data_IF_919305554230
#
_entry.id   IF_919305554230
#
_cell.length_a   1.000
_cell.length_b   1.000
_cell.length_c   1.000
_cell.angle_alpha   90.00
_cell.angle_beta   90.00
_cell.angle_gamma   90.00
#
_symmetry.space_group_name_H-M   'P 1'
#
loop_
_entity.id
_entity.type
_entity.pdbx_description
1 polymer ?
#
# COMPACT_ATOMS: atom_id res chain seq x y z
N UNK A 1 22.16 -15.45 -17.18
CA UNK A 1 23.05 -15.51 -15.87
C UNK A 1 21.86 -15.66 -15.17
N UNK A 2 21.05 -16.32 -14.58
CA UNK A 2 20.27 -17.22 -13.87
C UNK A 2 20.25 -18.63 -14.31
N UNK A 3 20.27 -19.28 -15.35
CA UNK A 3 20.85 -20.48 -15.81
C UNK A 3 22.30 -20.67 -15.56
N UNK A 4 23.39 -19.85 -15.50
CA UNK A 4 24.86 -19.93 -15.39
C UNK A 4 25.18 -19.63 -13.44
N UNK A 5 23.72 -19.19 -13.12
CA UNK A 5 24.11 -19.53 -11.35
C UNK A 5 23.76 -20.57 -10.71
N UNK A 6 22.44 -20.81 -11.35
CA UNK A 6 21.92 -22.41 -11.13
C UNK A 6 22.47 -23.53 -11.65
N UNK A 7 23.20 -23.78 -12.15
CA UNK A 7 24.23 -24.44 -13.17
C UNK A 7 25.67 -24.71 -11.89
N UNK A 8 25.20 -23.69 -11.12
CA UNK A 8 26.99 -23.84 -9.70
C UNK A 8 26.60 -25.10 -9.12
N UNK A 9 27.05 -25.72 -8.40
CA UNK A 9 27.32 -27.09 -7.15
C UNK A 9 26.96 -26.32 -5.98
N UNK A 10 26.72 -24.87 -5.94
CA UNK A 10 26.48 -24.24 -4.59
C UNK A 10 25.24 -23.51 -4.61
N UNK A 11 24.38 -23.03 -3.75
CA UNK A 11 23.45 -21.75 -3.86
C UNK A 11 23.82 -20.56 -3.71
N UNK A 12 23.42 -19.82 -4.94
CA UNK A 12 23.63 -18.66 -4.84
C UNK A 12 22.51 -17.68 -5.22
N UNK A 13 22.52 -16.51 -4.08
CA UNK A 13 20.82 -16.25 -4.01
C UNK A 13 21.42 -14.59 -5.05
N UNK A 14 20.03 -14.90 -6.51
CA UNK A 14 20.40 -13.63 -7.29
C UNK A 14 19.51 -12.84 -6.79
N UNK A 15 20.13 -11.42 -6.66
CA UNK A 15 19.33 -10.48 -6.68
C UNK A 15 19.04 -9.18 -7.65
N UNK A 16 18.22 -9.19 -8.85
CA UNK A 16 18.44 -8.46 -9.73
C UNK A 16 17.76 -6.85 -9.58
N UNK A 17 19.07 -6.19 -9.79
CA UNK A 17 18.75 -4.52 -9.89
C UNK A 17 18.57 -3.90 -11.15
N UNK A 18 17.82 -3.33 -11.47
CA UNK A 18 17.26 -2.60 -12.81
C UNK A 18 16.75 -1.28 -12.50
N UNK A 19 16.60 -1.20 -11.14
CA UNK A 19 15.93 -0.51 -10.25
C UNK A 19 14.55 0.30 -11.22
N UNK A 20 13.65 -0.68 -10.57
CA UNK A 20 12.08 -0.75 -11.12
C UNK A 20 11.80 -0.33 -12.47
N UNK A 21 12.78 -0.41 -13.17
CA UNK A 21 12.75 0.34 -15.01
C UNK A 21 11.98 -1.05 -16.03
N UNK A 22 11.19 -0.60 -16.75
CA UNK A 22 10.66 -1.43 -17.54
C UNK A 22 9.04 -1.55 -17.36
N UNK A 23 8.30 -2.69 -18.11
CA UNK A 23 7.21 -3.29 -17.20
C UNK A 23 6.96 -4.46 -16.86
N UNK A 24 5.77 -5.06 -16.06
CA UNK A 24 5.50 -6.18 -15.68
C UNK A 24 6.37 -6.99 -14.86
N UNK A 25 7.10 -6.07 -13.85
CA UNK A 25 8.29 -6.50 -13.19
C UNK A 25 8.53 -7.47 -12.23
N UNK A 26 6.90 -7.61 -11.43
CA UNK A 26 6.51 -8.46 -10.39
C UNK A 26 6.49 -9.68 -11.30
N UNK A 27 6.31 -10.35 -12.78
CA UNK A 27 5.59 -10.71 -13.60
C UNK A 27 6.90 -12.28 -13.95
N UNK A 28 8.24 -11.08 -14.47
CA UNK A 28 9.11 -11.83 -14.84
C UNK A 28 9.69 -11.99 -13.98
N UNK A 29 10.39 -10.85 -12.97
CA UNK A 29 11.49 -11.07 -12.40
C UNK A 29 11.95 -12.63 -11.29
N UNK A 30 10.15 -12.55 -10.80
CA UNK A 30 10.56 -13.59 -10.09
C UNK A 30 11.10 -15.40 -10.75
N UNK A 31 10.73 -15.32 -12.05
CA UNK A 31 10.62 -16.58 -12.73
C UNK A 31 12.43 -16.78 -12.86
N UNK A 32 13.30 -15.71 -12.86
CA UNK A 32 14.73 -15.61 -13.06
C UNK A 32 15.44 -15.43 -11.89
N UNK A 33 15.14 -15.09 -10.53
CA UNK A 33 15.59 -14.73 -9.28
C UNK A 33 14.83 -14.77 -8.40
N UNK A 34 15.92 -14.56 -7.19
CA UNK A 34 15.25 -14.47 -5.44
C UNK A 34 14.71 -13.17 -5.46
N UNK A 35 15.31 -12.07 -5.41
CA UNK A 35 14.61 -10.86 -5.54
C UNK A 35 14.83 -9.87 -6.65
N UNK A 36 14.03 -9.17 -6.67
CA UNK A 36 14.12 -7.56 -7.69
C UNK A 36 13.99 -6.24 -7.08
N UNK A 37 14.56 -5.04 -7.98
CA UNK A 37 15.03 -4.08 -7.25
C UNK A 37 13.57 -3.35 -7.72
N UNK A 38 12.58 -2.76 -7.41
CA UNK A 38 11.51 -2.56 -7.35
C UNK A 38 11.46 -0.80 -7.68
N UNK A 39 12.61 -0.20 -7.53
CA UNK A 39 12.49 1.09 -7.40
C UNK A 39 13.82 1.77 -7.59
N UNK A 40 14.10 2.89 -8.11
CA UNK A 40 15.03 3.84 -7.71
C UNK A 40 15.85 4.40 -6.38
N UNK A 41 16.94 4.17 -7.11
CA UNK A 41 18.17 4.04 -5.22
C UNK A 41 17.34 4.70 -4.21
N UNK A 42 16.77 4.53 -2.76
CA UNK A 42 16.89 4.91 -2.03
C UNK A 42 18.16 6.23 -1.51
N UNK A 43 17.27 7.32 -0.86
CA UNK A 43 18.44 8.03 -0.08
C UNK A 43 18.10 8.93 0.87
N UNK A 44 19.08 9.34 1.24
CA UNK A 44 19.08 9.78 3.43
C UNK A 44 17.74 10.87 3.32
N UNK A 45 16.27 10.42 3.25
CA UNK A 45 15.55 11.37 3.54
C UNK A 45 14.31 10.43 3.67
N UNK A 46 13.19 10.91 4.19
CA UNK A 46 12.07 10.31 4.77
C UNK A 46 11.15 10.54 3.44
N UNK A 47 11.12 10.97 2.45
CA UNK A 47 10.73 11.02 1.23
C UNK A 47 10.87 10.13 0.28
N UNK A 48 11.62 9.57 0.48
CA UNK A 48 12.45 8.13 -0.46
C UNK A 48 11.62 6.84 0.49
N UNK A 49 11.87 6.73 1.79
CA UNK A 49 11.11 5.59 2.86
C UNK A 49 9.21 5.82 2.09
N UNK A 50 8.71 6.85 1.99
CA UNK A 50 7.30 6.89 1.61
C UNK A 50 7.09 6.61 0.10
N UNK A 51 7.90 7.01 -0.82
CA UNK A 51 7.92 6.96 -2.20
C UNK A 51 8.07 5.74 -2.59
N UNK A 52 9.08 4.75 -2.04
CA UNK A 52 9.05 2.95 -1.91
C UNK A 52 8.06 2.51 -1.50
N UNK A 53 7.62 3.19 0.12
CA UNK A 53 6.49 1.97 0.34
C UNK A 53 4.99 2.56 -0.90
N UNK A 54 5.06 3.26 -1.77
CA UNK A 54 3.76 3.29 -2.83
C UNK A 54 3.99 2.77 -3.96
N UNK A 55 5.13 2.12 -3.95
CA UNK A 55 5.82 1.72 -5.19
C UNK A 55 5.73 -0.01 -4.71
N UNK A 56 5.79 -0.62 -3.82
CA UNK A 56 5.78 -1.74 -3.31
C UNK A 56 4.26 -2.57 -3.28
N UNK A 57 3.78 -1.09 -2.89
CA UNK A 57 2.09 -2.28 -3.21
C UNK A 57 1.70 -2.85 -3.65
N UNK A 58 1.58 -2.88 -5.27
CA UNK A 58 0.87 -4.37 -5.85
C UNK A 58 1.61 -5.40 -5.68
N UNK A 59 3.42 -5.92 -5.40
CA UNK A 59 3.86 -6.72 -5.23
C UNK A 59 3.29 -8.29 -4.53
N UNK A 60 2.72 -7.89 -4.12
CA UNK A 60 2.01 -8.69 -2.81
C UNK A 60 1.00 -9.84 -3.48
N UNK A 61 0.67 -9.74 -4.66
CA UNK A 61 0.34 -10.49 -5.89
C UNK A 61 1.80 -11.85 -6.40
N UNK A 62 2.91 -10.90 -6.21
CA UNK A 62 4.24 -11.49 -6.85
C UNK A 62 5.06 -11.81 -5.57
N UNK A 63 4.90 -11.66 -4.45
CA UNK A 63 5.76 -11.70 -3.42
C UNK A 63 5.53 -13.54 -2.69
N UNK A 64 6.46 -14.02 -2.16
CA UNK A 64 6.50 -15.52 -1.66
C UNK A 64 7.52 -16.18 -1.43
N UNK A 65 7.64 -17.16 -1.18
CA UNK A 65 8.84 -17.67 -0.95
C UNK A 65 10.07 -17.96 -1.64
N UNK A 66 11.36 -17.39 -1.35
CA UNK A 66 12.25 -17.26 -2.55
C UNK A 66 11.77 -16.07 -3.65
N UNK A 67 10.95 -15.23 -3.46
CA UNK A 67 10.34 -14.67 -4.32
C UNK A 67 10.18 -13.25 -3.75
N UNK A 68 11.10 -11.96 -3.15
CA UNK A 68 11.12 -10.65 -2.50
C UNK A 68 10.83 -9.79 -3.57
N UNK A 69 10.10 -8.66 -3.41
CA UNK A 69 10.53 -7.37 -3.83
C UNK A 69 11.47 -6.93 -3.19
N UNK A 70 12.30 -6.39 -4.03
CA UNK A 70 13.53 -5.58 -2.86
C UNK A 70 13.36 -3.98 -2.92
N UNK A 71 13.24 -3.65 -2.03
CA UNK A 71 12.66 -1.77 -1.87
C UNK A 71 13.95 -1.25 -1.50
N UNK A 72 15.17 -2.13 -1.48
CA UNK A 72 16.83 -1.38 -1.72
C UNK A 72 16.92 -1.71 -0.39
N UNK A 73 18.24 -0.90 -0.08
CA UNK A 73 19.29 -0.95 1.23
C UNK A 73 18.47 -0.07 2.42
N UNK A 74 18.70 -0.70 3.54
CA UNK A 74 18.72 0.14 4.98
C UNK A 74 19.41 1.05 5.13
N UNK A 75 18.25 2.56 5.28
CA UNK A 75 19.46 3.77 5.72
C UNK A 75 19.07 4.05 6.98
N UNK A 76 18.82 3.01 8.64
CA UNK A 76 19.05 2.89 9.15
C UNK A 76 20.42 3.03 10.36
N UNK A 77 20.48 4.06 10.86
CA UNK A 77 22.26 4.38 11.46
C UNK A 77 22.92 5.38 10.54
N UNK A 78 22.24 5.67 9.44
CA UNK A 78 23.30 6.89 8.75
C UNK A 78 22.82 8.21 9.31
N UNK A 79 22.24 8.51 10.69
CA UNK A 79 21.75 9.54 10.84
C UNK A 79 20.77 10.76 10.00
N UNK A 80 20.32 10.23 9.59
CA UNK A 80 19.25 10.68 8.15
C UNK A 80 18.19 11.53 8.37
N UNK A 81 17.37 10.13 9.32
CA UNK A 81 15.67 9.89 10.00
C UNK A 81 15.98 10.06 11.22
N UNK A 82 14.99 10.51 11.97
CA UNK A 82 14.46 10.18 13.22
C UNK A 82 14.32 8.65 13.38
N UNK A 83 14.25 8.27 14.89
CA UNK A 83 14.39 7.04 15.71
C UNK A 83 12.46 6.65 14.94
N UNK A 84 11.49 7.47 14.81
CA UNK A 84 10.25 6.88 14.75
C UNK A 84 10.38 6.34 12.74
N UNK A 85 11.38 7.34 12.19
CA UNK A 85 11.25 6.96 10.86
C UNK A 85 11.78 6.56 10.33
N UNK A 86 12.95 5.75 11.40
CA UNK A 86 13.39 4.84 11.32
C UNK A 86 12.99 3.22 11.19
N UNK A 87 12.32 3.53 12.78
CA UNK A 87 11.07 2.28 13.21
C UNK A 87 10.08 2.19 12.22
N UNK A 88 9.31 3.19 11.39
CA UNK A 88 8.51 2.95 9.94
C UNK A 88 9.34 2.50 8.95
N UNK A 89 10.91 2.74 8.73
CA UNK A 89 11.47 2.19 7.57
C UNK A 89 11.69 0.85 7.62
N UNK A 90 12.08 0.32 8.77
CA UNK A 90 12.14 -1.19 9.31
C UNK A 90 10.69 -1.90 9.48
N UNK A 91 9.49 -1.39 9.55
CA UNK A 91 8.51 -1.78 9.82
C UNK A 91 8.22 -2.27 8.46
N UNK A 92 7.89 -1.09 7.27
CA UNK A 92 7.76 -1.11 6.04
C UNK A 92 8.78 -2.38 5.24
N UNK A 93 9.94 -2.50 5.68
CA UNK A 93 10.48 -3.70 4.82
C UNK A 93 10.24 -4.86 5.13
N UNK A 94 9.39 -5.25 6.78
CA UNK A 94 9.98 -6.14 7.11
C UNK A 94 8.21 -6.56 6.83
N UNK A 95 7.71 -5.87 6.72
CA UNK A 95 5.75 -6.32 6.82
C UNK A 95 5.69 -6.79 4.62
N UNK A 96 6.40 -5.91 4.14
CA UNK A 96 6.77 -5.88 2.39
C UNK A 96 7.56 -7.47 2.08
N UNK A 97 8.36 -7.63 3.00
CA UNK A 97 9.21 -9.35 2.61
C UNK A 97 10.60 -8.96 2.25
N UNK A 98 10.80 -7.05 2.30
CA UNK A 98 12.30 -6.84 1.61
C UNK A 98 13.48 -7.11 2.22
N UNK A 99 14.15 -7.65 1.21
CA UNK A 99 15.81 -8.29 1.53
C UNK A 99 15.97 -6.73 2.83
N UNK A 100 16.72 -7.04 4.32
CA UNK A 100 17.01 -6.53 5.01
C UNK A 100 18.43 -6.26 4.85
N UNK A 101 18.93 -5.97 3.72
CA UNK A 101 20.32 -5.21 3.55
C UNK A 101 20.62 -4.36 4.27
N UNK A 102 21.74 -4.29 5.56
CA UNK A 102 22.07 -2.53 5.91
C UNK A 102 22.93 -2.03 4.92
N UNK A 103 22.85 -0.72 4.95
CA UNK A 103 23.21 0.14 4.49
C UNK A 103 24.58 0.88 5.30
N UNK A 104 24.26 0.87 6.57
CA UNK A 104 24.80 1.51 7.24
C UNK A 104 26.11 0.71 7.80
N UNK A 105 27.21 1.80 7.80
CA UNK A 105 28.94 1.28 8.30
C UNK A 105 28.52 0.12 10.00
N UNK A 106 29.17 -0.83 9.35
CA UNK A 106 29.22 -1.98 10.96
C UNK A 106 30.36 -1.80 11.97
N UNK A 107 29.99 -0.48 12.53
CA UNK A 107 30.71 0.40 13.18
C UNK A 107 29.61 0.83 14.84
N UNK A 108 30.04 0.67 15.75
CA UNK A 108 29.28 1.07 17.11
C UNK A 108 30.10 2.75 17.19
N UNK A 109 30.46 2.98 16.90
CA UNK A 109 31.11 4.01 16.78
C UNK A 109 30.48 5.39 15.65
N UNK A 110 30.38 4.86 14.85
CA UNK A 110 29.65 5.22 13.13
C UNK A 110 28.13 5.10 13.32
N UNK A 111 27.29 4.13 13.91
CA UNK A 111 25.94 3.86 13.33
C UNK A 111 25.81 4.10 15.23
N UNK A 112 24.64 4.95 15.54
CA UNK A 112 24.09 5.00 16.28
C UNK A 112 23.27 3.50 17.44
N UNK A 113 23.65 3.41 18.70
CA UNK A 113 23.40 2.08 18.90
C UNK A 113 21.48 2.29 19.14
N UNK A 114 20.87 3.35 19.41
CA UNK A 114 19.19 2.90 19.14
C UNK A 114 19.24 2.98 17.38
N UNK A 115 19.43 2.84 16.72
CA UNK A 115 19.34 2.53 14.96
C UNK A 115 20.18 0.79 15.23
N UNK A 116 20.97 1.24 15.59
CA UNK A 116 21.42 -0.60 15.72
C UNK A 116 19.96 -1.65 16.56
N UNK A 117 19.53 -1.42 17.57
CA UNK A 117 18.63 -1.22 18.49
C UNK A 117 17.72 -1.76 17.53
N UNK A 118 17.12 -1.06 16.49
CA UNK A 118 16.11 -1.03 15.57
C UNK A 118 16.18 -2.24 14.65
N UNK A 119 17.52 -2.08 14.28
CA UNK A 119 17.65 -3.36 12.67
C UNK A 119 17.89 -4.93 14.04
N UNK A 120 18.20 -4.95 15.43
CA UNK A 120 18.39 -6.27 16.16
C UNK A 120 16.97 -6.57 16.66
N UNK A 121 16.00 -5.61 16.42
CA UNK A 121 14.77 -6.45 17.20
C UNK A 121 14.02 -7.84 16.25
N UNK A 122 14.47 -8.67 17.58
CA UNK A 122 13.68 -9.90 16.88
C UNK A 122 12.55 -9.55 16.27
N UNK A 123 11.62 -9.67 17.01
CA UNK A 123 10.27 -9.54 16.49
C UNK A 123 9.88 -8.95 15.16
N UNK A 124 10.39 -8.16 15.11
CA UNK A 124 10.20 -7.54 13.80
C UNK A 124 10.91 -8.48 12.47
N UNK A 125 12.28 -8.85 12.98
CA UNK A 125 13.06 -9.91 12.40
C UNK A 125 12.60 -11.04 11.80
N UNK A 126 11.55 -11.56 13.34
CA UNK A 126 10.59 -12.90 12.54
C UNK A 126 9.62 -12.37 11.57
N UNK A 127 8.79 -11.19 11.82
CA UNK A 127 7.71 -11.11 10.86
C UNK A 127 8.21 -10.80 9.68
N UNK A 128 9.70 -10.20 9.30
CA UNK A 128 10.01 -10.52 8.03
C UNK A 128 10.23 -11.74 7.29
N UNK A 129 11.23 -12.47 8.42
CA UNK A 129 11.39 -14.03 7.47
C UNK A 129 10.07 -14.82 8.24
N UNK A 130 9.07 -15.03 8.04
CA UNK A 130 7.89 -15.18 8.53
C UNK A 130 7.98 -16.15 7.26
N UNK A 131 7.84 -17.73 7.92
CA UNK A 131 7.91 -18.66 6.70
C UNK A 131 6.76 -18.81 5.72
N UNK A 132 5.69 -18.15 6.23
CA UNK A 132 4.75 -17.97 4.84
C UNK A 132 5.17 -17.09 3.99
N UNK A 133 6.05 -16.10 4.10
CA UNK A 133 6.49 -15.37 2.85
C UNK A 133 5.77 -14.16 2.11
N UNK A 134 4.36 -14.64 2.98
CA UNK A 134 3.50 -13.33 2.20
C UNK A 134 3.59 -11.59 2.37
N UNK A 135 3.83 -11.34 1.30
CA UNK A 135 3.39 -9.15 1.74
C UNK A 135 2.62 -9.38 2.38
N UNK A 136 2.03 -7.85 3.64
CA UNK A 136 1.44 -6.87 3.74
C UNK A 136 0.70 -6.35 2.50
N UNK A 137 -0.79 -6.14 2.55
CA UNK A 137 -1.39 -5.07 1.56
C UNK A 137 -1.84 -3.83 2.33
N UNK A 138 -1.54 -2.81 2.10
CA UNK A 138 -2.54 -1.11 1.98
C UNK A 138 -3.78 -1.94 1.87
N UNK A 139 -4.43 -1.82 3.11
CA UNK A 139 -5.95 -2.48 3.55
C UNK A 139 -6.44 -1.06 3.38
N UNK A 140 -6.35 -0.18 4.04
CA UNK A 140 -7.05 0.99 3.96
C UNK A 140 -6.03 2.38 3.92
N UNK A 141 -6.09 3.79 3.47
CA UNK A 141 -5.70 4.61 3.41
C UNK A 141 -6.97 5.71 3.17
N UNK A 142 -6.08 6.57 4.36
CA UNK A 142 -6.63 7.90 4.96
C UNK A 142 -5.99 8.98 4.65
N UNK A 143 -5.98 9.49 3.12
CA UNK A 143 -5.56 10.61 2.61
C UNK A 143 -5.30 12.37 3.26
N UNK A 144 -6.19 12.81 3.59
CA UNK A 144 -6.48 14.07 3.90
C UNK A 144 -6.02 13.81 5.41
N UNK A 145 -6.06 12.88 6.06
CA UNK A 145 -6.01 12.50 7.27
C UNK A 145 -4.04 12.44 7.79
N UNK A 146 -3.76 12.04 6.70
CA UNK A 146 -2.75 10.95 6.42
C UNK A 146 -1.98 10.14 7.18
N UNK A 147 -2.71 8.86 7.02
CA UNK A 147 -2.39 7.56 7.52
C UNK A 147 -2.90 6.34 6.73
N UNK A 148 -1.93 5.58 6.87
CA UNK A 148 -2.70 3.91 6.45
C UNK A 148 -2.68 2.72 7.36
N UNK A 149 -3.50 1.68 6.93
CA UNK A 149 -3.45 0.41 7.52
C UNK A 149 -3.21 -0.44 6.50
N UNK A 150 -2.34 -1.16 6.58
CA UNK A 150 -1.45 -2.39 6.44
C UNK A 150 -1.82 -3.64 6.79
N UNK A 151 -2.33 -5.23 6.28
CA UNK A 151 -2.32 -5.82 7.02
C UNK A 151 -1.62 -7.18 6.43
N UNK A 152 -1.32 -8.42 6.82
CA UNK A 152 -0.72 -9.42 6.05
C UNK A 152 -0.29 -10.83 6.75
N UNK A 153 -1.15 -11.86 6.27
CA UNK A 153 -1.12 -13.08 7.07
C UNK A 153 0.24 -13.58 7.72
N UNK A 154 0.34 -14.01 8.55
CA UNK A 154 1.70 -14.66 9.06
C UNK A 154 1.46 -16.22 9.37
N UNK A 155 2.52 -16.54 9.41
CA UNK A 155 2.68 -17.91 9.34
C UNK A 155 1.52 -18.89 11.56
N UNK A 156 1.04 -19.71 11.57
CA UNK A 156 0.68 -20.05 12.38
C UNK A 156 -0.78 -19.01 12.39
N UNK A 157 -1.65 -19.09 11.48
CA UNK A 157 -3.04 -18.40 11.87
C UNK A 157 -2.66 -16.79 12.70
N UNK A 158 -1.67 -16.01 12.45
CA UNK A 158 -1.95 -14.61 12.72
C UNK A 158 -1.64 -13.78 11.96
N UNK A 159 -1.87 -12.60 12.13
CA UNK A 159 -2.47 -11.04 11.59
C UNK A 159 -1.56 -10.17 11.98
N UNK A 160 0.04 -9.87 10.69
CA UNK A 160 0.70 -8.47 11.26
C UNK A 160 -0.64 -7.37 10.83
N UNK A 161 -0.35 -6.58 11.89
CA UNK A 161 -1.31 -5.09 11.00
C UNK A 161 -0.09 -3.66 11.66
N UNK A 162 0.18 -2.98 10.55
CA UNK A 162 0.59 -1.37 10.50
C UNK A 162 -0.04 -0.48 10.22
N UNK A 163 -0.26 0.00 11.78
CA UNK A 163 -1.15 1.80 11.84
C UNK A 163 0.58 2.78 11.22
N UNK A 164 0.07 3.27 10.07
CA UNK A 164 1.22 4.09 9.67
C UNK A 164 1.06 5.59 9.40
N UNK A 165 1.66 6.29 10.60
CA UNK A 165 1.42 7.59 10.58
C UNK A 165 1.81 8.77 9.37
N UNK A 166 1.82 8.75 8.37
CA UNK A 166 2.77 9.56 7.42
C UNK A 166 2.58 11.07 7.89
N UNK A 167 1.52 11.47 8.44
CA UNK A 167 1.98 12.63 8.97
C UNK A 167 3.13 13.45 10.02
N UNK A 168 3.37 14.61 9.90
CA UNK A 168 4.75 15.33 10.68
C UNK A 168 4.01 15.22 12.13
N UNK A 169 2.84 14.67 12.66
CA UNK A 169 2.10 15.45 14.10
C UNK A 169 1.39 13.93 14.78
N UNK A 170 1.87 13.82 16.04
CA UNK A 170 1.47 13.18 16.99
C UNK A 170 0.11 13.08 16.97
N UNK A 171 -0.63 11.87 16.78
CA UNK A 171 -2.29 11.94 17.56
C UNK A 171 -2.32 10.32 17.99
N UNK A 172 -3.67 10.61 18.27
CA UNK A 172 -4.19 9.02 18.84
C UNK A 172 -5.26 8.57 17.51
N UNK A 173 -4.98 7.59 16.58
CA UNK A 173 -5.75 6.58 16.06
C UNK A 173 -6.98 6.19 16.58
N UNK A 174 -7.72 5.27 16.48
CA UNK A 174 -8.95 4.23 16.60
C UNK A 174 -8.56 3.30 15.52
N UNK A 175 -8.15 1.99 15.98
CA UNK A 175 -8.21 0.68 15.18
C UNK A 175 -8.98 -0.10 14.92
N UNK A 176 -10.17 0.20 14.53
CA UNK A 176 -11.19 -1.20 14.08
C UNK A 176 -10.48 -2.43 13.40
N UNK A 177 -10.31 -3.17 14.30
CA UNK A 177 -9.77 -4.43 13.73
C UNK A 177 -10.49 -5.45 12.55
N UNK A 178 -12.01 -5.08 12.51
CA UNK A 178 -12.80 -5.37 11.38
C UNK A 178 -12.33 -5.09 9.97
N UNK A 179 -11.56 -3.67 9.90
CA UNK A 179 -10.81 -3.02 8.86
C UNK A 179 -10.16 -4.18 8.23
N UNK A 180 -9.51 -5.05 8.97
CA UNK A 180 -8.16 -5.97 8.47
C UNK A 180 -9.37 -7.10 8.33
N UNK A 181 -10.54 -7.17 8.51
CA UNK A 181 -11.21 -8.51 8.56
C UNK A 181 -11.77 -9.38 9.80
N UNK A 182 -10.83 -8.82 11.30
CA UNK A 182 -10.55 -9.48 12.08
C UNK A 182 -12.19 -9.05 13.12
N UNK A 183 -13.16 -9.50 13.70
CA UNK A 183 -13.77 -9.28 14.72
C UNK A 183 -13.08 -9.54 15.69
N UNK A 184 -12.59 -10.45 16.17
CA UNK A 184 -11.66 -10.32 17.96
C UNK A 184 -10.23 -11.17 17.63
N UNK A 185 -9.39 -10.64 18.53
CA UNK A 185 -8.46 -11.46 18.49
C UNK A 185 -8.15 -11.83 19.88
N UNK A 186 -7.91 -12.44 20.51
CA UNK A 186 -7.82 -13.67 21.57
C UNK A 186 -6.40 -12.66 21.98
N UNK A 187 -5.12 -12.27 21.35
CA UNK A 187 -3.57 -11.80 21.88
C UNK A 187 -3.15 -11.02 20.55
N UNK A 188 -3.45 -9.51 21.25
CA UNK A 188 -2.48 -8.51 20.61
C UNK A 188 -1.49 -7.96 20.92
N UNK A 189 -0.02 -8.03 20.09
CA UNK A 189 1.08 -8.04 20.93
C UNK A 189 1.59 -6.66 19.64
N UNK A 190 2.04 -5.53 20.63
CA UNK A 190 2.77 -4.32 20.23
C UNK A 190 3.95 -4.75 20.46
N UNK A 191 4.29 -4.81 18.77
CA UNK A 191 6.34 -5.25 18.51
C UNK A 191 7.04 -4.30 18.79
N UNK A 192 6.67 -3.19 18.88
CA UNK A 192 7.83 -1.76 18.93
C UNK A 192 7.79 -1.59 20.46
N UNK A 193 6.80 -1.46 21.32
CA UNK A 193 6.06 -1.26 22.51
C UNK A 193 6.94 -2.44 23.62
N UNK A 194 7.25 -3.46 22.93
CA UNK A 194 7.63 -4.93 23.87
C UNK A 194 6.30 -5.26 24.29
N UNK A 195 5.26 -5.10 24.23
CA UNK A 195 4.08 -5.09 25.15
C UNK A 195 2.77 -5.85 24.76
N UNK A 196 2.54 -7.02 25.47
CA UNK A 196 1.07 -7.61 25.13
C UNK A 196 0.10 -6.50 25.85
N UNK A 197 -1.20 -6.43 24.88
CA UNK A 197 -1.96 -5.37 24.87
C UNK A 197 -3.06 -6.63 25.22
N UNK A 198 -3.42 -7.73 25.70
CA UNK A 198 -3.98 -8.61 25.61
C UNK A 198 -4.97 -8.83 24.46
N UNK A 199 -6.51 -9.30 24.66
CA UNK A 199 -7.35 -9.55 24.10
C UNK A 199 -8.17 -8.09 23.68
N UNK A 200 -8.83 -8.14 22.05
CA UNK A 200 -9.16 -7.09 21.75
C UNK A 200 -10.82 -7.51 20.71
N UNK A 201 -11.49 -6.94 21.03
CA UNK A 201 -13.03 -7.49 20.18
C UNK A 201 -14.03 -6.15 20.25
N UNK A 202 -13.32 -4.75 20.57
CA UNK A 202 -13.51 -3.33 19.96
C UNK A 202 -12.66 -2.33 19.50
N UNK A 203 -12.56 -1.37 19.14
CA UNK A 203 -11.76 -0.78 18.11
C UNK A 203 -10.23 0.08 19.58
N UNK A 204 -8.98 -0.20 18.86
CA UNK A 204 -7.45 0.04 19.70
C UNK A 204 -7.99 1.47 19.95
N UNK A 205 -7.37 2.12 20.49
CA UNK A 205 -6.98 3.52 20.72
C UNK A 205 -5.21 3.09 20.59
N UNK A 206 -4.88 3.63 19.83
CA UNK A 206 -3.20 3.98 19.42
C UNK A 206 -2.87 5.48 19.13
N UNK A 207 -1.83 5.14 20.35
CA UNK A 207 -1.16 6.63 20.16
C UNK A 207 0.32 6.55 19.06
N UNK A 208 0.75 7.89 18.06
CA UNK A 208 1.70 7.60 17.65
C UNK A 208 2.27 9.07 17.61
N UNK A 209 3.34 9.14 17.35
CA UNK A 209 3.85 10.16 16.76
C UNK A 209 4.15 10.51 15.57
N UNK A 210 4.51 11.32 15.03
CA UNK A 210 4.56 11.96 13.45
C UNK A 210 5.36 11.25 12.89
N UNK A 211 5.24 10.77 11.28
CA UNK A 211 6.31 9.38 11.30
C UNK A 211 6.31 8.21 12.00
N UNK A 212 5.53 7.71 12.83
CA UNK A 212 5.54 6.63 13.50
C UNK A 212 4.54 5.30 12.77
N UNK A 213 5.11 4.23 12.95
CA UNK A 213 4.14 3.17 12.30
C UNK A 213 4.07 2.27 13.71
N UNK A 214 2.76 1.96 14.23
CA UNK A 214 3.03 1.10 15.31
C UNK A 214 2.52 -0.54 14.40
N UNK A 215 3.46 -1.46 15.14
CA UNK A 215 3.34 -2.39 14.14
C UNK A 215 2.55 -3.61 15.64
N UNK A 216 1.57 -4.15 15.15
CA UNK A 216 0.66 -5.27 15.98
C UNK A 216 0.78 -6.72 15.45
N UNK A 217 1.00 -7.68 15.86
CA UNK A 217 0.55 -9.01 15.75
C UNK A 217 -0.62 -9.40 16.51
N UNK A 218 -1.46 -10.02 15.63
CA UNK A 218 -3.00 -10.23 16.49
C UNK A 218 -2.80 -11.70 16.19
N UNK A 219 -3.30 -12.66 17.06
CA UNK A 219 -3.47 -14.00 17.04
C UNK A 219 -4.82 -15.18 18.15
N UNK A 220 -5.42 -15.87 18.15
CA UNK A 220 -6.22 -16.52 18.36
C UNK A 220 -7.27 -15.61 17.46
N UNK A 221 -7.33 -15.44 15.92
CA UNK A 221 -8.25 -14.58 15.56
C UNK A 221 -9.37 -15.26 15.30
N UNK A 222 -10.46 -14.44 15.84
CA UNK A 222 -11.88 -14.61 15.31
C UNK A 222 -12.10 -14.22 14.04
N UNK A 223 -12.62 -13.86 12.81
CA UNK A 223 -12.99 -13.86 11.46
C UNK A 223 -13.80 -12.74 11.65
N UNK A 224 -14.28 -11.52 11.15
CA UNK A 224 -15.24 -10.99 10.68
C UNK A 224 -16.14 -11.59 10.12
N UNK A 225 -17.08 -11.80 10.35
CA UNK A 225 -18.43 -12.87 9.45
C UNK A 225 -19.14 -11.63 8.43
N UNK A 226 -18.87 -10.50 9.21
CA UNK A 226 -19.91 -9.07 8.36
C UNK A 226 -18.71 -8.57 8.05
N UNK A 227 -18.07 -9.23 7.37
CA UNK A 227 -16.85 -8.10 6.23
C UNK A 227 -17.96 -8.00 4.84
N UNK A 228 -17.70 -6.40 4.51
CA UNK A 228 -18.46 -5.72 3.71
C UNK A 228 -17.87 -6.56 2.49
N UNK A 229 -19.48 -6.98 1.74
CA UNK A 229 -19.23 -7.64 0.37
C UNK A 229 -19.49 -6.58 -0.66
N UNK A 230 -19.22 -7.14 -2.07
CA UNK A 230 -19.44 -6.02 -3.19
C UNK A 230 -20.96 -6.13 -3.68
N UNK A 231 -21.55 -5.30 -3.28
CA UNK A 231 -22.97 -5.46 -3.35
C UNK A 231 -23.36 -4.66 -4.91
N UNK A 232 -22.31 -3.94 -5.41
CA UNK A 232 -22.62 -3.34 -7.17
C UNK A 232 -21.07 -3.10 -7.63
N UNK A 233 -21.19 -2.76 -8.73
CA UNK A 233 -20.20 -2.17 -9.66
C UNK A 233 -20.61 -1.30 -10.73
N UNK A 234 -19.85 -0.23 -10.82
CA UNK A 234 -20.02 1.16 -11.78
C UNK A 234 -18.75 0.81 -12.73
N UNK A 235 -19.03 0.37 -13.80
CA UNK A 235 -17.77 0.28 -14.58
C UNK A 235 -17.93 1.44 -15.57
N UNK A 236 -16.48 1.72 -15.87
CA UNK A 236 -16.50 3.30 -16.56
C UNK A 236 -16.92 3.46 -17.78
N UNK A 237 -17.31 2.40 -18.44
CA UNK A 237 -18.52 2.37 -19.75
C UNK A 237 -19.70 3.33 -19.16
N UNK A 238 -19.87 3.04 -18.03
CA UNK A 238 -21.44 3.71 -17.52
C UNK A 238 -21.46 5.15 -17.56
N UNK A 239 -20.01 5.79 -17.13
CA UNK A 239 -19.73 6.85 -16.42
C UNK A 239 -19.61 7.81 -17.45
N UNK A 240 -20.41 9.36 -17.45
CA UNK A 240 -20.20 10.48 -17.70
C UNK A 240 -18.90 10.82 -18.26
N UNK A 241 -18.29 11.12 -19.04
CA UNK A 241 -17.25 11.27 -19.11
C UNK A 241 -16.88 12.92 -19.51
N UNK A 242 -16.60 14.23 -18.92
CA UNK A 242 -16.44 15.32 -19.19
C UNK A 242 -14.71 16.07 -18.98
N UNK A 243 -14.94 16.91 -19.61
CA UNK A 243 -13.64 17.96 -19.15
C UNK A 243 -12.13 17.57 -19.88
N UNK A 244 -12.17 16.87 -21.19
CA UNK A 244 -11.08 16.12 -21.52
C UNK A 244 -11.00 14.77 -21.63
N UNK A 245 -11.24 13.75 -20.26
CA UNK A 245 -11.70 12.78 -20.05
C UNK A 245 -11.95 11.84 -21.30
N UNK A 246 -11.32 10.40 -21.66
CA UNK A 246 -11.71 10.20 -22.35
C UNK A 246 -12.28 8.16 -22.54
N UNK A 247 -12.60 7.79 -22.73
CA UNK A 247 -12.62 6.31 -22.65
C UNK A 247 -11.38 5.27 -23.48
N UNK A 248 -10.81 4.88 -23.11
CA UNK A 248 -10.02 3.91 -23.71
C UNK A 248 -10.10 2.29 -23.59
N UNK A 249 -10.20 2.03 -24.97
CA UNK A 249 -10.34 -0.01 -24.66
C UNK A 249 -8.97 0.04 -24.43
N UNK A 250 -8.55 -1.68 -23.37
CA UNK A 250 -7.62 -2.34 -23.14
C UNK A 250 -7.12 -3.34 -24.25
N UNK A 251 -5.65 -3.59 -24.03
CA UNK A 251 -5.81 -5.15 -24.87
C UNK A 251 -6.43 -6.07 -24.07
N UNK A 252 -7.05 -7.79 -24.86
CA UNK A 252 -7.46 -8.69 -24.50
C UNK A 252 -6.89 -8.99 -22.90
N UNK A 253 -7.78 -8.99 -22.30
CA UNK A 253 -7.06 -9.52 -20.89
C UNK A 253 -6.65 -8.19 -19.84
N UNK A 254 -6.83 -7.20 -20.22
CA UNK A 254 -6.01 -6.29 -19.18
C UNK A 254 -7.63 -5.25 -18.97
N UNK A 255 -7.35 -4.29 -18.13
CA UNK A 255 -7.95 -3.10 -17.59
C UNK A 255 -9.15 -3.96 -17.08
N UNK A 256 -9.08 -4.85 -16.16
CA UNK A 256 -10.22 -6.22 -15.25
C UNK A 256 -10.49 -5.35 -14.45
N UNK A 257 -11.70 -5.72 -14.06
CA UNK A 257 -13.01 -6.08 -14.71
C UNK A 257 -13.17 -5.69 -16.24
N UNK A 258 -13.23 -4.42 -16.17
CA UNK A 258 -14.05 -4.23 -17.69
C UNK A 258 -13.42 -4.02 -19.26
N UNK A 259 -12.28 -4.22 -18.83
CA UNK A 259 -11.58 -4.38 -20.76
C UNK A 259 -11.10 -2.67 -20.74
N UNK A 260 -11.91 -1.90 -20.11
CA UNK A 260 -11.51 -0.55 -20.55
C UNK A 260 -11.15 0.39 -19.37
N UNK A 261 -10.52 2.22 -19.61
CA UNK A 261 -10.55 2.40 -18.52
C UNK A 261 -10.56 4.05 -19.09
N UNK A 262 -10.96 4.57 -18.12
CA UNK A 262 -11.27 6.46 -18.56
C UNK A 262 -9.63 6.92 -18.17
N UNK A 263 -8.68 7.65 -19.39
CA UNK A 263 -7.83 8.21 -19.43
C UNK A 263 -7.99 9.90 -19.74
N UNK A 264 -6.79 10.41 -19.67
CA UNK A 264 -6.77 11.96 -19.83
C UNK A 264 -7.73 12.86 -18.46
N UNK A 265 -7.66 12.28 -17.37
CA UNK A 265 -8.33 12.72 -16.35
C UNK A 265 -7.44 14.05 -15.54
N UNK A 266 -7.57 14.92 -16.73
CA UNK A 266 -6.40 16.13 -15.99
C UNK A 266 -7.58 17.46 -15.27
N UNK A 267 -6.59 18.06 -14.48
CA UNK A 267 -7.30 19.35 -14.11
C UNK A 267 -8.89 19.83 -14.77
N UNK A 268 -9.86 19.33 -13.91
CA UNK A 268 -11.40 20.15 -14.41
C UNK A 268 -11.96 18.69 -15.67
N UNK A 269 -11.20 17.75 -15.56
CA UNK A 269 -11.99 16.40 -15.88
C UNK A 269 -12.25 15.50 -14.62
N UNK A 270 -13.82 14.85 -15.29
CA UNK A 270 -14.65 13.89 -14.51
C UNK A 270 -15.18 12.72 -15.67
N UNK A 271 -15.21 11.67 -14.11
CA UNK A 271 -15.97 10.65 -14.51
C UNK A 271 -17.20 10.80 -13.49
N UNK A 272 -18.35 10.83 -14.47
CA UNK A 272 -19.76 10.66 -13.23
C UNK A 272 -20.61 9.30 -13.24
N UNK A 273 -20.58 8.77 -12.24
CA UNK A 273 -21.34 7.62 -11.98
C UNK A 273 -22.73 7.78 -11.52
N UNK A 274 -23.75 7.69 -12.14
CA UNK A 274 -25.44 7.82 -12.40
C UNK A 274 -25.66 6.85 -11.32
N UNK A 275 -26.86 6.77 -10.45
CA UNK A 275 -27.62 5.43 -10.20
C UNK A 275 -26.72 4.43 -8.88
N UNK A 276 -25.49 5.23 -8.39
CA UNK A 276 -25.17 4.02 -7.62
C UNK A 276 -25.95 3.88 -6.16
N UNK A 277 -26.29 2.59 -5.98
CA UNK A 277 -26.65 1.96 -4.48
C UNK A 277 -25.86 2.10 -3.32
N UNK A 278 -26.70 2.93 -2.43
CA UNK A 278 -25.79 2.63 -0.94
C UNK A 278 -27.14 2.60 0.13
N UNK A 279 -26.29 1.76 1.34
CA UNK A 279 -27.15 0.92 1.83
C UNK A 279 -26.93 1.99 3.29
N UNK A 280 -26.19 2.96 3.30
CA UNK A 280 -25.39 4.08 4.57
C UNK A 280 -25.11 5.69 3.92
N UNK A 281 -25.16 6.67 4.51
CA UNK A 281 -24.32 7.92 4.07
C UNK A 281 -22.94 7.94 4.26
N UNK A 282 -22.32 6.81 4.57
CA UNK A 282 -20.89 6.42 4.46
C UNK A 282 -20.60 5.05 4.26
N UNK A 283 -20.19 4.96 2.88
CA UNK A 283 -19.57 3.49 1.97
C UNK A 283 -18.68 3.38 1.67
N UNK A 284 -18.23 1.88 1.66
CA UNK A 284 -17.04 1.76 1.35
C UNK A 284 -16.58 1.25 -0.38
N UNK A 285 -16.17 2.09 -0.74
CA UNK A 285 -15.69 2.38 -2.26
C UNK A 285 -14.48 1.67 -2.95
N UNK A 286 -14.25 0.67 -3.32
CA UNK A 286 -13.34 0.04 -3.96
C UNK A 286 -13.24 0.76 -5.15
N UNK A 287 -11.85 1.12 -5.72
CA UNK A 287 -11.55 2.23 -6.82
C UNK A 287 -10.91 1.27 -7.22
N UNK A 288 -11.17 1.11 -8.40
CA UNK A 288 -10.39 0.11 -9.09
C UNK A 288 -9.50 1.15 -10.17
N UNK A 289 -8.58 1.46 -10.36
CA UNK A 289 -7.41 2.32 -11.34
C UNK A 289 -6.38 1.65 -11.25
N UNK A 290 -5.91 2.55 -12.20
CA UNK A 290 -4.48 2.12 -12.95
C UNK A 290 -3.34 3.40 -12.61
N UNK A 291 -2.32 3.26 -12.40
CA UNK A 291 -1.47 4.16 -11.91
C UNK A 291 -0.12 3.70 -11.76
N UNK A 292 0.53 3.50 -13.12
CA UNK A 292 2.06 3.34 -13.77
C UNK A 292 3.03 4.45 -13.27
N UNK A 293 2.91 5.42 -12.69
CA UNK A 293 3.65 6.87 -13.01
C UNK A 293 4.46 6.81 -11.89
N UNK A 294 5.53 5.92 -12.18
CA UNK A 294 6.94 5.68 -11.37
C UNK A 294 7.69 6.66 -11.54
N UNK A 295 8.10 7.32 -10.59
CA UNK A 295 8.89 9.05 -10.09
C UNK A 295 10.48 8.88 -10.54
N UNK A 296 10.80 8.17 -11.62
CA UNK A 296 12.23 7.31 -12.24
C UNK A 296 12.72 9.06 -11.80
N UNK A 297 12.16 10.28 -12.08
CA UNK A 297 12.89 11.41 -12.29
C UNK A 297 12.74 12.18 -11.65
N UNK A 298 12.06 12.05 -10.67
CA UNK A 298 11.74 13.14 -9.19
C UNK A 298 12.04 12.01 -8.22
N UNK A 299 12.47 10.83 -8.29
CA UNK A 299 12.90 10.46 -7.00
C UNK A 299 14.00 10.64 -5.83
N UNK A 300 14.46 11.54 -6.74
CA UNK A 300 15.54 11.94 -5.17
C UNK A 300 15.29 13.41 -5.26
N UNK A 301 13.73 14.09 -5.13
CA UNK A 301 13.02 15.00 -4.87
C UNK A 301 12.08 15.42 -4.27
N UNK A 302 10.47 15.30 -5.43
CA UNK A 302 9.20 15.10 -5.05
C UNK A 302 8.64 14.40 -5.78
N UNK A 303 9.07 13.39 -6.19
CA UNK A 303 8.41 12.39 -6.38
C UNK A 303 7.44 11.13 -5.37
N UNK A 304 6.72 10.85 -5.34
CA UNK A 304 5.86 10.14 -4.12
C UNK A 304 5.30 8.83 -4.48
N UNK A 305 5.36 8.60 -6.26
CA UNK A 305 4.53 7.51 -6.51
C UNK A 305 3.05 7.08 -6.52
N UNK A 306 2.28 8.49 -6.12
CA UNK A 306 1.10 8.21 -6.00
C UNK A 306 0.72 9.32 -6.90
N UNK A 307 -0.70 8.91 -7.63
CA UNK A 307 -1.47 9.83 -7.62
C UNK A 307 -2.83 10.40 -7.51
N UNK A 308 -3.10 11.58 -7.60
CA UNK A 308 -4.33 12.07 -6.46
C UNK A 308 -5.72 11.95 -7.63
N UNK A 309 -6.70 11.91 -6.83
CA UNK A 309 -8.01 11.93 -7.92
C UNK A 309 -8.97 12.26 -6.39
N UNK A 310 -10.56 12.70 -6.96
CA UNK A 310 -11.14 13.44 -5.76
C UNK A 310 -12.68 12.54 -6.34
N UNK A 311 -13.27 12.11 -5.08
CA UNK A 311 -14.28 12.34 -4.92
C UNK A 311 -15.53 13.25 -4.51
N UNK A 312 -16.40 13.78 -5.36
CA UNK A 312 -17.46 13.88 -4.80
C UNK A 312 -19.14 13.48 -4.82
N UNK A 313 -19.75 13.33 -4.06
CA UNK A 313 -21.19 12.15 -3.95
C UNK A 313 -21.93 13.46 -3.43
N UNK A 314 -23.27 13.47 -4.31
CA UNK A 314 -24.48 14.08 -4.59
C UNK A 314 -24.19 15.58 -4.65
N UNK A 315 -23.04 16.29 -5.17
CA UNK A 315 -23.05 17.53 -5.22
C UNK A 315 -22.62 18.14 -3.95
N UNK A 316 -22.22 17.32 -2.88
CA UNK A 316 -21.56 17.33 -1.87
C UNK A 316 -19.61 17.79 -2.08
N UNK A 317 -19.01 18.25 -1.22
CA UNK A 317 -18.01 18.18 -0.87
C UNK A 317 -16.84 17.32 -1.66
N UNK A 318 -15.93 17.69 -2.77
CA UNK A 318 -14.98 16.59 -3.36
C UNK A 318 -13.86 16.15 -2.52
N UNK A 319 -13.93 15.16 -1.84
CA UNK A 319 -12.55 14.72 -0.88
C UNK A 319 -11.13 14.06 -1.67
N UNK A 320 -10.10 14.18 -1.22
CA UNK A 320 -8.87 14.03 -2.22
C UNK A 320 -8.32 12.28 -1.68
N UNK A 321 -7.79 11.72 -2.65
CA UNK A 321 -7.09 10.42 -2.60
C UNK A 321 -5.56 10.21 -3.02
N UNK A 322 -4.95 9.79 -2.23
CA UNK A 322 -3.84 9.73 -3.28
C UNK A 322 -3.76 8.04 -3.16
N UNK A 323 -3.20 7.71 -4.50
CA UNK A 323 -2.97 5.95 -4.89
C UNK A 323 -2.09 6.19 -5.56
N UNK A 324 -1.64 4.98 -4.56
CA UNK A 324 -0.32 4.53 -5.12
C UNK A 324 -0.09 3.69 -6.51
N UNK A 325 1.26 3.37 -6.73
CA UNK A 325 1.61 2.20 -7.84
C UNK A 325 0.44 1.04 -8.01
N UNK A 326 -0.51 0.70 -8.95
CA UNK A 326 -1.65 -0.31 -9.26
C UNK A 326 -1.09 -1.40 -9.74
N UNK A 327 0.43 -1.61 -10.17
CA UNK A 327 -0.06 -3.06 -11.47
C UNK A 327 1.75 -2.83 -11.49
N UNK A 328 2.15 -3.80 -12.94
CA UNK A 328 3.78 -3.45 -13.38
C UNK A 328 3.38 -2.56 -14.34
N UNK A 329 2.29 -2.26 -15.57
CA UNK A 329 2.21 -1.28 -16.57
C UNK A 329 1.12 -0.55 -16.51
N UNK A 330 0.60 0.12 -17.38
CA UNK A 330 -0.30 0.71 -17.69
C UNK A 330 -1.51 0.39 -18.06
N UNK A 331 -1.84 -0.79 -17.94
CA UNK A 331 -3.00 -1.76 -18.48
C UNK A 331 -3.94 -2.35 -16.86
N UNK A 332 -2.70 -3.05 -15.84
CA UNK A 332 -2.61 -3.61 -14.53
C UNK A 332 -3.62 -2.77 -13.50
N UNK A 333 -4.73 -3.20 -13.47
CA UNK A 333 -5.92 -2.85 -12.33
C UNK A 333 -5.21 -2.85 -11.18
N UNK A 334 -5.05 -2.06 -10.53
CA UNK A 334 -5.01 -2.67 -8.93
C UNK A 334 -6.70 -1.65 -8.32
N UNK A 335 -6.62 -2.43 -6.71
CA UNK A 335 -8.13 -1.65 -5.99
C UNK A 335 -7.26 -1.20 -5.02
N UNK A 336 -7.99 0.01 -4.50
CA UNK A 336 -7.53 0.71 -3.52
C UNK A 336 -9.33 0.72 -2.45
N UNK A 337 -9.46 0.42 -1.53
CA UNK A 337 -10.97 0.41 -1.09
C UNK A 337 -10.70 2.26 0.35
N UNK A 338 -11.71 3.00 -0.33
CA UNK A 338 -12.05 4.11 0.63
C UNK A 338 -13.36 4.45 1.23
N UNK A 339 -13.19 4.93 2.49
CA UNK A 339 -14.26 5.17 2.94
C UNK A 339 -14.56 6.63 2.51
N UNK A 340 -15.87 7.10 2.01
CA UNK A 340 -16.64 7.98 1.07
C UNK A 340 -17.99 8.31 1.96
N UNK A 341 -18.35 9.39 2.63
CA UNK A 341 -19.06 9.90 2.93
C UNK A 341 -20.28 10.60 1.90
N UNK A 342 -21.26 11.03 1.98
CA UNK A 342 -22.56 12.34 1.10
C UNK A 342 -23.28 11.05 0.53
N UNK A 343 -23.54 10.09 0.77
CA UNK A 343 -24.76 8.90 0.16
C UNK A 343 -25.79 9.05 1.03
N UNK A 344 -27.22 8.57 0.28
CA UNK A 344 -28.37 8.65 0.62
C UNK A 344 -28.74 7.39 0.35
N UNK A 345 -29.24 6.59 1.61
CA UNK A 345 -29.62 5.09 1.27
C UNK A 345 -30.45 4.87 0.41
N UNK A 346 -30.69 4.03 -0.59
CA UNK A 346 -31.04 3.57 -1.71
C UNK A 346 -30.11 4.14 -2.79
N UNK A 347 -30.77 3.91 -4.18
CA UNK A 347 -30.39 4.23 -5.44
C UNK A 347 -30.32 6.01 -5.89
N UNK A 348 -29.56 6.11 -7.10
CA UNK A 348 -29.87 7.57 -7.19
C UNK A 348 -28.83 8.46 -6.84
N UNK A 349 -27.65 8.01 -6.25
CA UNK A 349 -26.45 8.76 -5.92
C UNK A 349 -25.71 8.74 -7.30
N UNK A 350 -25.19 10.24 -7.40
CA UNK A 350 -24.19 10.39 -8.28
C UNK A 350 -22.86 10.65 -7.86
N UNK A 351 -22.12 9.85 -8.21
CA UNK A 351 -20.62 9.95 -7.68
C UNK A 351 -19.90 10.34 -8.73
N UNK A 352 -19.04 11.17 -8.44
CA UNK A 352 -18.08 11.89 -8.95
C UNK A 352 -16.89 11.64 -8.83
N UNK A 353 -15.55 11.74 -9.76
CA UNK A 353 -14.25 11.17 -9.65
C UNK A 353 -14.26 11.98 -10.53
N UNK A 354 -12.98 12.54 -10.30
CA UNK A 354 -12.12 13.97 -10.76
C UNK A 354 -10.40 14.03 -10.81
N UNK A 355 -10.13 14.92 -11.10
CA UNK A 355 -8.53 15.31 -10.82
C UNK A 355 -8.53 16.37 -10.30
N UNK A 356 -7.75 16.22 -9.06
CA UNK A 356 -7.77 17.68 -8.35
C UNK A 356 -6.06 18.55 -8.69
N UNK A 357 -6.43 19.58 -8.54
CA UNK A 357 -5.28 20.72 -9.31
C UNK A 357 -4.04 20.43 -9.30
N UNK A 358 -3.27 20.57 -10.16
CA UNK A 358 -1.90 20.25 -10.95
C UNK A 358 -1.47 19.21 -11.77
N UNK A 359 -1.82 18.11 -11.15
CA UNK A 359 -1.39 17.06 -11.80
C UNK A 359 -2.31 15.63 -12.26
N UNK A 360 -2.04 15.02 -13.41
CA UNK A 360 -3.75 14.44 -13.79
C UNK A 360 -3.89 13.11 -12.60
N UNK A 361 -5.06 12.77 -12.78
CA UNK A 361 -5.24 11.70 -11.64
C UNK A 361 -5.01 10.52 -12.22
N UNK A 362 -5.08 9.45 -11.43
CA UNK A 362 -4.68 7.44 -12.38
C UNK A 362 -5.90 7.46 -13.36
N UNK A 363 -5.52 6.45 -14.21
CA UNK A 363 -6.63 6.35 -15.43
C UNK A 363 -7.97 5.48 -14.33
N UNK A 364 -9.27 5.30 -14.47
CA UNK A 364 -10.07 5.02 -13.96
C UNK A 364 -10.77 3.73 -14.35
N UNK A 365 -10.94 2.67 -13.69
CA UNK A 365 -11.79 2.03 -14.52
C UNK A 365 -13.10 1.52 -13.91
N UNK A 366 -13.61 1.63 -12.80
CA UNK A 366 -14.83 1.21 -12.56
C UNK A 366 -14.70 1.88 -10.87
N UNK A 367 -16.13 1.70 -10.16
CA UNK A 367 -16.11 1.52 -8.50
C UNK A 367 -16.91 0.53 -7.87
N UNK A 368 -16.54 -0.11 -7.38
CA UNK A 368 -17.10 -1.33 -6.31
C UNK A 368 -17.58 -0.47 -4.97
N UNK A 369 -18.93 -1.33 -4.78
CA UNK A 369 -19.26 -0.50 -3.69
C UNK A 369 -19.61 -1.75 -2.78
N UNK A 370 -19.28 -2.02 -1.64
CA UNK A 370 -19.05 -2.55 -0.33
C UNK A 370 -20.31 -2.42 0.74
N UNK A 371 -20.39 -3.20 1.28
CA UNK A 371 -21.88 -2.58 2.45
C UNK A 371 -22.10 -4.15 3.34
#
# INVERSE_FOLDING_TARGET
>A
MSEALDAQDRPILFQICQWGVGEDLGEWAPKIGNSWRISNDIYNSWSSIWRITNEVVPYWKHTGVGKYPDMDMLIIGLNALSLEEERFHFTMWAINKSPLTIGAPMSATLSPQASLDIMLNDEVLAINQDPLGAQARLVRRYTEEEYDVWAGNLSSSRLVVAVANWRNESRTLSLDLRTVGVAAAGGVRDVWAAADLGSADAPLSLSLAGHEAKLLVLSDITPADDAPVQTSYAPVTAAALAGGASLAACPAGECQPVGSKAVDLYPGATATFSNVSAAAATVLLGLDYINYDVALQSAWSTGTNTRNLTIAVNGGPAQRWALPISGGDWFETGRLDVEVGGFVVGDGNVVVVGAPGGEPAPDLVGLAVFE
#
